data_IF_212895736031
#
_entry.id   IF_212895736031
#
_cell.length_a   1.000
_cell.length_b   1.000
_cell.length_c   1.000
_cell.angle_alpha   90.00
_cell.angle_beta   90.00
_cell.angle_gamma   90.00
#
_symmetry.space_group_name_H-M   'P 1'
#
loop_
_entity.id
_entity.type
_entity.pdbx_description
1 polymer ?
#
# COMPACT_ATOMS: atom_id res chain seq x y z
N UNK A 1 3.01 13.41 -11.95
CA UNK A 1 3.15 13.46 -10.81
C UNK A 1 2.98 14.08 -10.00
N UNK A 2 1.62 13.90 -8.74
CA UNK A 2 0.93 15.13 -8.26
C UNK A 2 1.51 14.54 -6.93
N UNK A 3 1.67 13.53 -6.22
CA UNK A 3 2.14 12.81 -4.95
C UNK A 3 3.34 12.30 -4.65
N UNK A 4 3.64 11.35 -5.24
CA UNK A 4 4.88 10.24 -5.56
C UNK A 4 6.20 10.60 -6.08
N UNK A 5 6.03 11.87 -5.85
CA UNK A 5 7.91 12.40 -6.69
C UNK A 5 8.95 12.47 -5.79
N UNK A 6 8.72 11.69 -4.68
CA UNK A 6 10.05 11.32 -3.95
C UNK A 6 10.09 9.98 -4.11
N UNK A 7 9.22 9.05 -4.56
CA UNK A 7 9.83 7.90 -4.71
C UNK A 7 9.95 7.55 -6.01
N UNK A 8 10.04 8.73 -6.89
CA UNK A 8 10.31 8.08 -8.31
C UNK A 8 11.62 8.53 -8.29
N UNK A 9 11.61 9.87 -7.50
CA UNK A 9 13.54 10.49 -7.72
C UNK A 9 14.02 9.96 -6.50
N UNK A 10 13.51 8.19 -6.15
CA UNK A 10 14.36 7.19 -4.99
C UNK A 10 13.86 5.95 -5.47
N UNK A 11 14.21 5.76 -6.92
CA UNK A 11 13.49 4.25 -7.58
C UNK A 11 14.28 2.98 -6.62
N UNK A 12 14.92 3.19 -6.13
CA UNK A 12 16.11 1.96 -5.33
C UNK A 12 16.68 2.63 -4.34
N UNK A 13 16.97 1.17 -3.55
CA UNK A 13 17.69 1.39 -2.28
C UNK A 13 18.41 -0.11 -2.58
N UNK A 14 19.87 -0.08 -2.65
CA UNK A 14 20.79 -0.94 -2.39
C UNK A 14 20.52 -1.77 -3.83
N UNK A 15 20.59 -3.07 -3.97
CA UNK A 15 19.99 -3.57 -5.27
C UNK A 15 18.75 -3.70 -5.44
N UNK A 16 18.01 -3.19 -4.75
CA UNK A 16 16.18 -3.59 -4.61
C UNK A 16 15.87 -1.96 -5.84
N UNK A 17 15.24 -2.59 -6.79
CA UNK A 17 14.52 -1.19 -7.79
C UNK A 17 12.83 -1.51 -7.60
N UNK A 18 12.23 -0.61 -7.57
CA UNK A 18 10.61 -0.54 -7.59
C UNK A 18 10.53 -1.13 -9.14
N UNK A 19 9.15 -1.68 -9.06
CA UNK A 19 8.57 -2.11 -10.39
C UNK A 19 6.85 -1.98 -10.06
N UNK A 20 7.07 -1.30 -11.41
CA UNK A 20 5.14 -0.70 -11.14
C UNK A 20 4.89 -1.70 -11.79
N UNK A 21 3.30 -1.52 -11.91
CA UNK A 21 1.84 -2.53 -12.90
C UNK A 21 1.80 -1.71 -14.10
N UNK A 22 1.28 -2.39 -14.95
CA UNK A 22 0.66 -1.55 -16.18
C UNK A 22 -0.25 -0.95 -16.04
N UNK A 23 -0.80 -0.06 -16.56
CA UNK A 23 -2.64 0.73 -16.62
C UNK A 23 -3.49 0.25 -17.08
N UNK A 24 -2.90 -1.03 -17.52
CA UNK A 24 -4.29 -2.22 -17.94
C UNK A 24 -4.58 -2.92 -16.88
N UNK A 25 -3.44 -3.16 -15.54
CA UNK A 25 -3.46 -4.08 -14.66
C UNK A 25 -4.59 -2.70 -13.84
N UNK A 26 -3.67 -1.71 -13.44
CA UNK A 26 -4.47 -1.01 -12.44
C UNK A 26 -6.23 -0.40 -12.91
N UNK A 27 -6.32 -0.92 -13.87
CA UNK A 27 -7.43 -0.48 -14.57
C UNK A 27 -8.39 -1.67 -13.49
N UNK A 28 -8.05 -2.83 -14.18
CA UNK A 28 -8.29 -4.50 -13.87
C UNK A 28 -9.07 -4.25 -12.25
N UNK A 29 -7.88 -3.65 -11.44
CA UNK A 29 -8.19 -3.24 -9.95
C UNK A 29 -8.86 -2.48 -9.45
N UNK A 30 -8.73 -1.09 -10.22
CA UNK A 30 -10.24 -0.61 -9.94
C UNK A 30 -11.70 -1.43 -10.61
N UNK A 31 -11.79 -1.89 -11.49
CA UNK A 31 -12.94 -2.92 -11.83
C UNK A 31 -13.22 -3.77 -10.54
N UNK A 32 -12.32 -4.20 -9.94
CA UNK A 32 -12.32 -5.67 -8.64
C UNK A 32 -12.79 -4.55 -7.19
N UNK A 33 -12.00 -3.52 -6.95
CA UNK A 33 -11.89 -3.37 -5.48
C UNK A 33 -12.40 -1.78 -5.74
N UNK A 34 -12.94 -1.33 -6.14
CA UNK A 34 -13.26 0.46 -5.95
C UNK A 34 -14.69 0.32 -7.07
N UNK A 35 -15.31 -0.55 -7.58
CA UNK A 35 -16.19 -0.62 -8.27
C UNK A 35 -16.65 0.33 -9.27
N UNK A 36 -15.58 -0.08 -10.22
CA UNK A 36 -15.41 0.45 -11.41
C UNK A 36 -14.90 2.13 -11.32
N UNK A 37 -14.58 3.05 -10.20
CA UNK A 37 -14.00 4.00 -10.09
C UNK A 37 -12.56 4.02 -9.66
N UNK A 38 -12.06 5.34 -10.34
CA UNK A 38 -11.04 5.57 -10.61
C UNK A 38 -10.48 5.29 -9.30
N UNK A 39 -9.16 4.97 -8.93
CA UNK A 39 -8.61 4.57 -7.83
C UNK A 39 -7.93 6.43 -7.25
N UNK A 40 -7.50 6.32 -6.37
CA UNK A 40 -7.19 7.67 -5.70
C UNK A 40 -5.32 7.86 -6.23
N UNK A 41 -5.55 9.62 -6.55
CA UNK A 41 -4.43 9.57 -7.65
C UNK A 41 -2.64 9.08 -6.89
N UNK A 42 -2.64 9.35 -6.11
CA UNK A 42 -1.59 9.12 -5.25
C UNK A 42 -1.32 7.24 -5.11
N UNK A 43 -2.78 6.39 -5.13
CA UNK A 43 -2.70 4.73 -5.36
C UNK A 43 -2.52 4.82 -6.44
N UNK A 44 -2.67 5.35 -8.10
CA UNK A 44 -2.37 4.74 -9.30
C UNK A 44 -0.85 5.47 -9.26
N UNK A 45 -0.45 6.41 -8.89
CA UNK A 45 1.22 6.89 -8.79
C UNK A 45 1.43 5.83 -8.52
N UNK A 46 1.48 5.57 -7.18
CA UNK A 46 2.10 4.19 -6.51
C UNK A 46 2.26 2.76 -6.70
N UNK A 47 0.98 2.37 -7.62
CA UNK A 47 0.87 1.54 -8.72
C UNK A 47 1.64 1.39 -9.64
N UNK A 48 1.82 2.21 -10.55
CA UNK A 48 2.90 2.47 -11.46
C UNK A 48 4.21 2.71 -11.62
N UNK A 49 4.93 3.05 -10.09
CA UNK A 49 5.80 3.00 -10.20
C UNK A 49 6.23 1.68 -9.29
N UNK A 50 5.31 1.27 -8.48
CA UNK A 50 6.25 0.18 -7.55
C UNK A 50 5.04 -0.45 -7.34
N UNK A 51 3.92 -0.92 -7.68
CA UNK A 51 2.74 -1.66 -7.40
C UNK A 51 2.97 -3.43 -7.30
N UNK A 52 3.82 -4.02 -8.31
CA UNK A 52 5.08 -5.00 -8.40
C UNK A 52 5.61 -5.02 -7.49
N UNK A 53 7.13 -4.27 -6.91
CA UNK A 53 7.91 -4.38 -5.85
C UNK A 53 7.91 -2.74 -5.68
N UNK A 54 7.91 -2.90 -4.44
CA UNK A 54 8.24 -1.44 -3.67
C UNK A 54 9.67 -1.30 -2.43
N UNK A 55 10.99 -0.96 -2.68
CA UNK A 55 11.86 -1.01 -1.76
C UNK A 55 11.77 -0.47 -0.49
N UNK A 56 10.23 0.40 -0.10
CA UNK A 56 10.04 1.18 0.98
C UNK A 56 8.55 0.14 1.81
N UNK A 57 7.66 -0.41 1.12
CA UNK A 57 7.02 -1.04 0.91
C UNK A 57 7.23 -2.43 1.38
N UNK A 58 6.19 -2.93 2.36
CA UNK A 58 6.03 -5.07 2.27
C UNK A 58 4.85 -5.42 1.28
N UNK A 59 4.89 -5.88 0.23
CA UNK A 59 3.97 -6.81 -0.21
C UNK A 59 3.88 -8.31 -0.34
N UNK A 60 4.84 -8.76 1.14
CA UNK A 60 4.90 -9.90 1.71
C UNK A 60 4.86 -11.10 0.32
N UNK A 61 4.66 -12.64 0.57
CA UNK A 61 5.20 -13.38 -0.46
C UNK A 61 4.01 -13.32 -1.81
N UNK A 62 3.28 -12.18 -2.18
CA UNK A 62 2.45 -12.28 -2.81
C UNK A 62 3.03 -12.06 -4.37
N UNK A 63 2.72 -12.44 -5.15
CA UNK A 63 3.24 -12.53 -6.76
C UNK A 63 2.54 -11.17 -7.72
N UNK A 64 1.40 -11.02 -6.68
CA UNK A 64 0.56 -9.87 -7.76
C UNK A 64 -0.14 -9.04 -6.77
N UNK A 65 -0.77 -7.68 -7.03
CA UNK A 65 -1.60 -6.96 -6.55
C UNK A 65 -2.88 -7.58 -6.55
N UNK A 66 -3.50 -7.95 -7.17
CA UNK A 66 -4.93 -9.13 -6.97
C UNK A 66 -5.07 -10.18 -6.05
N UNK A 67 -3.80 -10.45 -6.09
CA UNK A 67 -3.84 -11.88 -4.88
C UNK A 67 -3.42 -11.20 -3.93
N UNK A 68 -2.53 -10.43 -3.37
CA UNK A 68 -2.37 -9.81 -2.33
C UNK A 68 -4.01 -9.35 -1.26
N UNK A 69 -4.89 -8.54 -2.65
CA UNK A 69 -5.72 -7.67 -2.02
C UNK A 69 -6.74 -8.76 -2.08
N UNK A 70 -6.80 -9.74 -2.47
CA UNK A 70 -7.74 -11.25 -2.40
C UNK A 70 -7.73 -11.95 -0.84
N UNK A 71 -6.48 -12.45 -1.11
CA UNK A 71 -6.11 -13.45 0.07
C UNK A 71 -6.28 -12.69 1.76
N UNK A 72 -5.63 -11.31 1.41
CA UNK A 72 -5.33 -10.87 2.32
C UNK A 72 -7.04 -10.61 3.48
N UNK A 73 -7.97 -10.36 2.28
CA UNK A 73 -9.46 -10.16 2.17
C UNK A 73 -9.65 -11.69 2.89
N UNK A 74 -9.53 -12.24 2.53
CA UNK A 74 -10.54 -13.97 2.89
C UNK A 74 -9.94 -13.75 4.36
N UNK A 75 -8.16 -13.71 4.14
CA UNK A 75 -8.18 -14.18 5.88
C UNK A 75 -8.67 -13.15 7.20
N UNK A 76 -9.36 -11.63 6.43
CA UNK A 76 -9.88 -11.03 7.77
C UNK A 76 -11.05 -11.65 7.85
N UNK A 77 -11.42 -12.17 6.65
CA UNK A 77 -13.04 -13.37 6.87
C UNK A 77 -12.89 -14.51 7.99
N UNK A 78 -11.93 -15.36 7.65
CA UNK A 78 -11.47 -16.36 7.94
C UNK A 78 -11.45 -16.29 9.84
N UNK A 79 -10.43 -15.64 9.75
CA UNK A 79 -9.56 -15.17 11.39
C UNK A 79 -10.49 -14.52 11.98
N UNK A 80 -10.95 -13.59 11.94
CA UNK A 80 -12.06 -12.41 12.55
C UNK A 80 -13.48 -12.62 12.08
N UNK A 81 -13.84 -12.60 10.93
CA UNK A 81 -15.87 -13.06 10.49
C UNK A 81 -15.62 -11.54 10.29
N UNK A 82 -14.60 -10.98 9.89
CA UNK A 82 -14.36 -9.50 9.93
C UNK A 82 -14.88 -9.44 8.07
N UNK A 83 -15.34 -8.11 7.78
CA UNK A 83 -15.89 -7.68 5.94
C UNK A 83 -15.84 -6.58 6.24
N UNK A 84 -15.23 -5.99 5.54
CA UNK A 84 -15.19 -4.28 5.47
C UNK A 84 -15.92 -3.84 3.94
N UNK A 85 -16.93 -3.59 4.16
CA UNK A 85 -17.85 -2.80 3.38
C UNK A 85 -17.48 -1.79 2.48
N UNK A 86 -16.53 -0.64 2.98
CA UNK A 86 -16.13 0.55 2.30
C UNK A 86 -15.23 -0.18 1.00
N UNK A 87 -15.10 0.35 0.32
CA UNK A 87 -13.93 0.42 -0.56
C UNK A 87 -12.51 0.63 -0.28
N UNK A 88 -11.14 -0.28 -0.18
CA UNK A 88 -10.31 -0.19 0.53
C UNK A 88 -8.71 -0.78 -0.32
N UNK A 89 -7.79 -0.87 -0.12
CA UNK A 89 -6.85 -0.93 -0.56
C UNK A 89 -6.00 -1.42 0.07
N UNK A 90 -4.93 -2.38 0.32
CA UNK A 90 -4.12 -2.38 1.38
C UNK A 90 -2.59 -2.11 0.42
N UNK A 91 -1.36 -1.58 1.36
CA UNK A 91 -0.58 -0.66 0.86
C UNK A 91 0.77 -1.36 1.46
N UNK A 92 0.49 -1.81 2.39
CA UNK A 92 2.39 -2.29 3.02
C UNK A 92 1.54 -3.59 4.28
N UNK A 93 2.12 -4.57 3.99
CA UNK A 93 2.07 -5.85 4.91
C UNK A 93 2.38 -6.04 6.13
N UNK A 94 3.91 -5.89 6.33
CA UNK A 94 4.63 -5.85 7.36
C UNK A 94 5.23 -4.53 8.06
N UNK A 95 3.90 -3.39 7.94
CA UNK A 95 4.61 -2.05 8.98
C UNK A 95 3.84 -2.32 10.34
N UNK A 96 4.70 -2.72 11.43
CA UNK A 96 4.90 -2.90 12.94
C UNK A 96 4.41 -4.42 12.99
N UNK A 97 4.55 -5.41 11.85
CA UNK A 97 3.64 -6.85 11.86
C UNK A 97 1.96 -6.53 11.72
N UNK A 98 1.49 -5.02 11.42
CA UNK A 98 -0.12 -5.67 11.15
C UNK A 98 -0.26 -4.66 9.83
N UNK A 99 -0.99 -5.01 8.69
CA UNK A 99 -1.59 -4.49 7.56
C UNK A 99 -2.19 -2.75 7.70
N UNK A 100 -1.54 -2.22 6.80
CA UNK A 100 -1.94 -1.08 6.10
C UNK A 100 -2.45 -0.88 5.07
N UNK A 101 -3.60 0.05 5.20
CA UNK A 101 -4.44 0.22 3.75
C UNK A 101 -5.05 1.58 3.89
N UNK A 102 -5.80 2.47 2.80
CA UNK A 102 -6.11 3.11 2.30
C UNK A 102 -7.68 2.67 2.10
N UNK A 103 -8.61 3.93 2.00
CA UNK A 103 -9.83 3.86 1.85
C UNK A 103 -10.09 4.62 0.71
N UNK A 104 -10.70 4.07 -0.55
CA UNK A 104 -10.32 4.43 -1.84
C UNK A 104 -11.53 5.47 -2.14
N UNK A 105 -12.20 6.16 -1.00
CA UNK A 105 -13.47 6.95 -1.24
C UNK A 105 -13.24 8.22 -0.23
N UNK A 106 -11.68 8.38 0.19
CA UNK A 106 -11.43 9.28 0.79
C UNK A 106 -10.35 10.63 0.53
N UNK A 107 -10.52 10.52 -0.94
CA UNK A 107 -10.42 11.76 -1.94
C UNK A 107 -8.66 11.35 -2.60
N UNK A 108 -8.00 12.31 -3.50
CA UNK A 108 -7.08 11.57 -4.49
C UNK A 108 -5.84 11.08 -3.42
N UNK A 109 -4.90 12.04 -2.00
CA UNK A 109 -4.46 11.31 -1.26
C UNK A 109 -4.71 11.24 -0.18
N UNK A 110 -5.35 9.25 -0.05
CA UNK A 110 -5.81 9.60 1.19
C UNK A 110 -5.99 9.01 2.58
N UNK A 111 -6.13 9.42 3.47
CA UNK A 111 -5.14 9.00 5.03
C UNK A 111 -4.91 7.46 5.27
N UNK A 112 -3.86 7.09 5.81
CA UNK A 112 -3.56 6.01 5.92
C UNK A 112 -4.36 5.50 7.21
N UNK A 113 -4.43 3.95 7.18
CA UNK A 113 -5.16 2.85 8.31
C UNK A 113 -4.45 2.09 8.40
N UNK A 114 -4.00 1.63 9.79
CA UNK A 114 -3.28 0.56 10.24
C UNK A 114 -4.87 -0.35 11.09
N UNK A 115 -4.33 -1.74 10.52
CA UNK A 115 -5.19 -3.24 11.23
C UNK A 115 -4.78 -2.80 12.80
N UNK A 116 -5.88 -3.45 13.82
CA UNK A 116 -5.97 -3.36 14.81
C UNK A 116 -5.51 -4.73 15.12
N UNK A 117 -4.30 -4.83 16.40
CA UNK A 117 -4.84 -6.47 17.00
C UNK A 117 -6.36 -6.97 17.32
N UNK A 118 -6.42 -7.94 16.65
CA UNK A 118 -7.63 -8.92 17.09
C UNK A 118 -9.17 -8.15 16.19
N UNK A 119 -8.93 -7.78 15.43
CA UNK A 119 -10.24 -6.65 14.86
C UNK A 119 -11.39 -7.21 14.97
N UNK A 120 -12.23 -6.39 15.22
CA UNK A 120 -13.63 -6.71 14.88
C UNK A 120 -14.37 -5.82 14.32
N UNK A 121 -15.63 -5.96 14.05
CA UNK A 121 -16.50 -5.51 13.61
C UNK A 121 -16.94 -3.83 13.71
N UNK A 122 -16.57 -3.64 15.02
CA UNK A 122 -16.71 -2.43 15.70
C UNK A 122 -15.45 -1.77 15.69
N UNK A 123 -14.33 -2.15 15.91
CA UNK A 123 -12.91 -1.70 16.18
C UNK A 123 -12.05 -2.49 15.28
N UNK A 124 -11.55 -2.43 13.82
CA UNK A 124 -10.37 -2.83 12.97
C UNK A 124 -9.78 -2.28 12.69
N UNK A 125 -9.50 -1.39 12.63
CA UNK A 125 -8.63 -0.27 11.75
C UNK A 125 -8.54 1.15 12.77
N UNK A 126 -7.12 1.88 12.85
CA UNK A 126 -6.40 3.11 13.91
C UNK A 126 -5.89 3.86 12.89
N UNK A 127 -6.24 5.24 12.76
CA UNK A 127 -5.48 6.47 11.80
C UNK A 127 -4.11 6.25 11.97
N UNK A 128 -3.25 5.78 11.69
CA UNK A 128 -1.89 6.22 11.60
C UNK A 128 -1.18 7.94 11.71
N UNK A 129 -2.01 7.95 11.14
CA UNK A 129 -1.90 9.79 10.58
C UNK A 129 -1.31 10.11 9.35
N UNK A 130 -1.27 11.28 8.92
CA UNK A 130 -1.08 11.85 7.55
C UNK A 130 -1.76 11.12 6.47
N UNK A 131 -1.18 11.02 5.63
CA UNK A 131 -1.36 10.70 3.78
C UNK A 131 -0.84 9.72 3.91
N UNK A 132 -1.29 8.86 2.38
CA UNK A 132 -0.64 7.58 1.10
C UNK A 132 0.78 8.56 1.01
N UNK A 133 0.71 10.21 0.41
CA UNK A 133 2.13 10.49 0.13
C UNK A 133 2.83 10.82 1.56
N UNK A 134 2.78 11.00 2.76
CA UNK A 134 3.85 10.68 3.58
C UNK A 134 3.71 9.90 3.87
N UNK A 135 3.27 8.87 4.27
CA UNK A 135 3.53 7.61 4.38
C UNK A 135 4.63 6.89 3.72
N UNK A 136 4.84 6.83 2.38
CA UNK A 136 5.51 6.43 1.28
C UNK A 136 6.78 7.36 2.19
N UNK A 137 6.88 8.29 1.82
CA UNK A 137 7.86 9.08 2.55
C UNK A 137 8.53 9.19 3.18
N UNK A 138 7.61 8.44 4.39
CA UNK A 138 8.45 8.23 5.72
C UNK A 138 9.25 7.19 6.07
N UNK A 139 8.31 5.80 5.12
CA UNK A 139 9.39 4.44 4.65
C UNK A 139 10.47 4.36 4.07
N UNK A 140 10.23 5.74 3.46
CA UNK A 140 12.01 5.82 2.53
C UNK A 140 12.93 6.21 3.29
N UNK A 141 12.52 7.28 4.12
CA UNK A 141 13.47 7.87 4.96
C UNK A 141 14.03 7.06 6.16
N UNK A 142 13.00 6.24 6.79
CA UNK A 142 13.29 5.49 7.84
C UNK A 142 14.50 4.80 6.91
N UNK A 143 14.20 4.12 5.92
CA UNK A 143 15.10 2.89 4.89
C UNK A 143 16.82 3.61 5.09
N UNK A 144 16.50 4.96 4.63
CA UNK A 144 17.64 6.14 4.34
C UNK A 144 18.54 5.73 5.72
N UNK A 145 17.70 5.88 6.79
CA UNK A 145 18.17 6.54 7.72
C UNK A 145 19.28 5.31 8.68
N UNK A 146 18.51 4.08 8.78
CA UNK A 146 18.97 2.79 9.32
C UNK A 146 19.77 1.49 8.55
N UNK A 147 19.60 2.71 7.12
CA UNK A 147 20.41 1.37 6.21
C UNK A 147 21.59 2.52 5.34
N UNK A 148 22.14 3.31 5.98
CA UNK A 148 22.57 4.11 5.20
C UNK A 148 24.13 3.64 4.57
N UNK A 149 24.76 2.44 4.63
CA UNK A 149 26.05 2.30 4.17
C UNK A 149 26.17 1.45 2.50
N UNK A 150 24.89 1.07 2.48
CA UNK A 150 24.74 0.76 0.58
C UNK A 150 24.89 1.52 -0.18
N UNK A 151 25.42 2.87 -0.20
CA UNK A 151 26.12 3.67 -1.35
C UNK A 151 27.76 3.68 -1.32
N UNK A 152 28.08 2.40 -1.03
CA UNK A 152 29.65 1.85 -1.06
C UNK A 152 29.39 0.31 -1.71
N UNK A 153 29.55 0.73 -3.05
CA UNK A 153 30.68 -0.65 -4.23
C UNK A 153 30.44 0.46 -5.60
#
# INVERSE_FOLDING_TARGET
>A
MKYLQFLKDHPTADSFTNKGISDAEIRHLEELYNNSRSFPVALKELLSLAGNFCHALDYNIYDSQEELQTEEREELKDLYDLTIERPFFFIDLVSYGLPVFVFLDEGDDPPVNQMVNNPTKEKYYERVGGTLQSYVISRIRYYQKWYPDHKKN
#
